data_IF_004992615455
#
_entry.id   IF_004992615455
#
_cell.length_a   1.000
_cell.length_b   1.000
_cell.length_c   1.000
_cell.angle_alpha   90.00
_cell.angle_beta   90.00
_cell.angle_gamma   90.00
#
_symmetry.space_group_name_H-M   'P 1'
#
loop_
_entity.id
_entity.type
_entity.pdbx_description
1 polymer ?
#
# COMPACT_ATOMS: atom_id res chain seq x y z
N UNK A 1 -15.69 -10.50 5.33
CA UNK A 1 -14.54 -11.28 5.42
C UNK A 1 -13.36 -10.54 4.41
N UNK A 2 -12.43 -11.17 4.81
CA UNK A 2 -10.89 -10.90 3.74
C UNK A 2 -11.17 -11.60 2.68
N UNK A 3 -11.15 -11.11 1.59
CA UNK A 3 -11.12 -12.12 0.51
C UNK A 3 -9.64 -12.08 -0.24
N UNK A 4 -9.23 -11.17 -0.59
CA UNK A 4 -7.82 -10.72 -0.74
C UNK A 4 -7.39 -9.41 -0.44
N UNK A 5 -5.62 -9.60 -0.49
CA UNK A 5 -5.28 -8.00 -0.13
C UNK A 5 -4.17 -7.83 -1.43
N UNK A 6 -3.65 -6.37 -1.96
CA UNK A 6 -3.01 -6.47 -2.60
C UNK A 6 -1.78 -5.41 -2.21
N UNK A 7 -0.78 -5.68 -1.80
CA UNK A 7 0.13 -5.00 -1.36
C UNK A 7 1.06 -4.13 -2.46
N UNK A 8 0.44 -2.98 -2.51
CA UNK A 8 1.64 -1.90 -3.18
C UNK A 8 2.46 -0.81 -2.82
N UNK A 9 3.13 -0.65 -3.61
CA UNK A 9 4.48 0.92 -3.16
C UNK A 9 3.47 2.55 -3.25
N UNK A 10 4.12 2.84 -1.56
CA UNK A 10 3.59 4.59 -1.94
C UNK A 10 3.95 5.49 -2.75
N UNK A 11 4.91 4.95 -3.31
CA UNK A 11 5.55 5.93 -4.45
C UNK A 11 4.58 6.30 -5.83
N UNK A 12 4.95 8.13 -6.03
CA UNK A 12 3.76 8.90 -7.04
C UNK A 12 4.40 8.22 -8.23
N UNK A 13 5.76 7.80 -8.85
CA UNK A 13 6.22 6.67 -9.38
C UNK A 13 5.08 5.91 -10.02
N UNK A 14 4.15 5.16 -9.71
CA UNK A 14 2.85 4.72 -9.65
C UNK A 14 1.67 4.94 -10.30
N UNK A 15 2.24 6.46 -10.47
CA UNK A 15 1.13 7.36 -11.58
C UNK A 15 1.28 7.37 -12.63
N UNK A 16 0.82 6.90 -14.13
CA UNK A 16 1.25 7.74 -14.86
C UNK A 16 1.55 9.13 -15.04
N UNK A 17 2.28 9.54 -15.47
CA UNK A 17 2.87 11.01 -15.78
C UNK A 17 3.70 11.56 -14.99
N UNK A 18 3.69 11.05 -13.33
CA UNK A 18 4.73 11.56 -12.31
C UNK A 18 6.10 11.43 -12.51
N UNK A 19 6.40 10.20 -13.42
CA UNK A 19 7.71 10.35 -13.72
C UNK A 19 8.23 11.37 -14.99
N UNK A 20 7.71 12.17 -15.34
CA UNK A 20 8.02 12.25 -16.80
C UNK A 20 7.89 11.85 -17.78
N UNK A 21 8.96 11.68 -18.96
CA UNK A 21 9.25 11.06 -20.20
C UNK A 21 10.12 9.56 -19.79
N UNK A 22 10.49 10.26 -18.48
CA UNK A 22 11.35 8.93 -18.85
C UNK A 22 10.79 7.86 -17.94
N UNK A 23 9.85 7.63 -17.04
CA UNK A 23 8.65 6.70 -16.89
C UNK A 23 9.23 5.15 -15.92
N UNK A 24 10.38 5.60 -14.79
CA UNK A 24 10.84 4.76 -14.10
C UNK A 24 10.22 3.94 -13.67
N UNK A 25 9.10 4.17 -13.26
CA UNK A 25 7.89 3.71 -12.59
C UNK A 25 7.35 2.65 -13.65
N UNK A 26 7.37 2.21 -14.47
CA UNK A 26 6.42 1.83 -15.36
C UNK A 26 6.55 0.21 -15.05
N UNK A 27 7.43 -0.51 -14.63
CA UNK A 27 7.43 -2.06 -14.37
C UNK A 27 6.63 -2.50 -13.43
N UNK A 28 7.13 -1.69 -12.19
CA UNK A 28 6.43 -1.26 -11.27
C UNK A 28 4.99 -0.89 -10.95
N UNK A 29 4.93 -0.39 -12.11
CA UNK A 29 3.18 0.03 -11.84
C UNK A 29 2.55 -0.97 -12.90
N UNK A 30 3.06 -1.76 -13.58
CA UNK A 30 2.53 -2.67 -14.34
C UNK A 30 1.79 -3.82 -13.03
N UNK A 31 3.05 -4.04 -12.32
CA UNK A 31 2.82 -5.11 -11.38
C UNK A 31 1.83 -4.60 -10.34
N UNK A 32 2.07 -3.50 -10.03
CA UNK A 32 0.99 -3.32 -8.94
C UNK A 32 -0.63 -2.90 -9.11
N UNK A 33 -0.87 -2.61 -10.36
CA UNK A 33 -2.16 -2.80 -11.41
C UNK A 33 -2.18 -4.36 -11.65
N UNK A 34 -1.91 -5.09 -11.96
CA UNK A 34 -1.64 -6.79 -12.14
C UNK A 34 -2.42 -7.22 -10.49
N UNK A 35 -1.65 -7.00 -9.12
CA UNK A 35 -1.82 -7.50 -7.67
C UNK A 35 -3.25 -6.63 -7.53
N UNK A 36 -3.89 -5.64 -7.79
CA UNK A 36 -4.65 -4.85 -7.88
C UNK A 36 -6.33 -5.44 -8.21
N UNK A 37 -5.87 -5.32 -9.16
CA UNK A 37 -6.76 -6.47 -10.41
C UNK A 37 -7.15 -7.57 -9.80
N UNK A 38 -6.13 -8.54 -9.35
CA UNK A 38 -6.44 -9.60 -8.98
C UNK A 38 -7.00 -9.99 -7.66
N UNK A 39 -6.43 -8.90 -6.57
CA UNK A 39 -7.51 -8.83 -5.33
C UNK A 39 -8.81 -8.25 -5.09
N UNK A 40 -9.31 -7.56 -6.40
CA UNK A 40 -10.21 -6.94 -6.00
C UNK A 40 -11.63 -7.98 -6.76
N UNK A 41 -10.95 -8.33 -7.68
CA UNK A 41 -11.85 -9.60 -8.76
C UNK A 41 -12.52 -10.51 -7.91
N UNK A 42 -14.13 -9.63 -7.56
CA UNK A 42 -14.83 -10.58 -6.99
C UNK A 42 -15.48 -10.22 -5.28
N UNK A 43 -14.12 -9.06 -5.15
CA UNK A 43 -14.89 -8.16 -4.11
C UNK A 43 -16.09 -7.65 -4.30
N UNK A 44 -16.86 -7.30 -2.67
CA UNK A 44 -18.12 -6.64 -2.75
C UNK A 44 -18.10 -5.37 -2.62
N UNK A 45 -16.75 -5.06 -1.65
CA UNK A 45 -15.78 -4.17 -1.17
C UNK A 45 -14.38 -3.82 -0.56
N UNK A 46 -14.05 -2.86 -1.30
CA UNK A 46 -12.74 -2.13 -0.83
C UNK A 46 -12.32 -1.74 0.31
N UNK A 47 -11.39 -1.55 1.04
CA UNK A 47 -10.78 -0.43 1.84
C UNK A 47 -9.16 -0.78 0.87
N UNK A 48 -9.05 1.17 0.81
CA UNK A 48 -7.37 1.29 0.66
C UNK A 48 -7.08 1.50 2.11
N UNK A 49 -5.69 0.84 2.14
CA UNK A 49 -5.22 1.31 3.71
C UNK A 49 -3.75 1.63 3.30
N UNK A 50 -3.23 3.21 4.13
CA UNK A 50 -2.10 3.63 3.31
C UNK A 50 -1.49 4.24 4.59
N UNK A 51 -0.05 4.49 4.39
CA UNK A 51 0.15 5.50 5.44
C UNK A 51 -0.24 6.41 5.50
N UNK A 52 -0.47 7.50 6.99
CA UNK A 52 -0.65 8.73 7.42
C UNK A 52 -0.12 9.86 8.72
N UNK A 53 0.03 10.62 8.77
CA UNK A 53 0.53 10.99 10.08
C UNK A 53 -0.47 11.10 11.37
N UNK A 54 -1.82 10.73 11.03
CA UNK A 54 -2.59 10.22 12.21
C UNK A 54 -3.41 9.09 11.30
N UNK A 55 -4.22 8.12 12.75
CA UNK A 55 -4.82 7.33 12.12
C UNK A 55 -6.44 7.51 12.10
N UNK A 56 -6.82 7.81 10.90
CA UNK A 56 -8.19 8.00 10.10
C UNK A 56 -8.44 7.51 9.29
N UNK A 57 -9.98 7.49 8.92
CA UNK A 57 -10.88 6.94 8.25
C UNK A 57 -11.41 8.66 7.16
N UNK A 58 -10.92 8.11 6.15
CA UNK A 58 -11.64 9.81 4.87
C UNK A 58 -13.35 9.72 5.04
N UNK A 59 -13.75 10.37 5.49
CA UNK A 59 -15.20 10.99 4.86
C UNK A 59 -15.66 11.71 4.05
N UNK A 60 -16.82 11.48 3.26
CA UNK A 60 -17.15 12.41 2.46
C UNK A 60 -16.77 11.68 0.90
N UNK A 61 -16.81 13.13 0.50
CA UNK A 61 -15.90 12.63 -1.13
C UNK A 61 -14.25 13.03 -1.45
N UNK A 62 -14.03 11.83 -1.01
CA UNK A 62 -12.56 11.44 -0.81
C UNK A 62 -11.87 11.81 -2.71
N UNK A 63 -11.00 12.95 -2.54
CA UNK A 63 -10.77 13.11 -3.69
C UNK A 63 -9.01 12.77 -3.53
N UNK A 64 -8.21 11.81 -4.70
CA UNK A 64 -6.69 11.75 -4.70
C UNK A 64 -6.06 12.70 -5.80
N UNK A 65 -5.36 12.97 -5.04
CA UNK A 65 -4.32 13.73 -5.54
C UNK A 65 -2.63 13.88 -5.27
N UNK A 66 -1.50 14.18 -5.80
CA UNK A 66 -0.51 14.00 -5.81
C UNK A 66 0.54 15.34 -6.17
N UNK A 67 -0.59 16.09 -5.26
CA UNK A 67 0.06 17.53 -5.11
C UNK A 67 0.83 17.86 -4.03
N UNK A 68 0.70 17.01 -3.09
CA UNK A 68 1.93 17.17 -2.10
C UNK A 68 3.16 16.47 -2.24
N UNK A 69 3.17 15.84 -3.47
CA UNK A 69 4.31 15.29 -3.68
C UNK A 69 5.01 16.06 -4.79
N UNK A 70 4.40 17.13 -5.00
CA UNK A 70 4.66 18.03 -5.73
C UNK A 70 4.70 17.99 -7.50
N UNK A 71 3.50 17.26 -7.61
CA UNK A 71 3.02 16.65 -9.18
C UNK A 71 1.77 17.06 -9.00
N UNK A 72 1.63 18.23 -9.91
CA UNK A 72 -0.02 18.57 -10.21
C UNK A 72 -0.74 17.59 -10.82
N UNK A 73 -2.22 17.68 -10.46
CA UNK A 73 -3.00 16.63 -11.37
C UNK A 73 -3.21 16.73 -12.33
N UNK A 74 -3.06 17.80 -12.96
CA UNK A 74 -3.51 18.34 -14.01
C UNK A 74 -2.40 18.13 -14.89
N UNK A 75 -1.41 17.30 -14.20
CA UNK A 75 -0.16 17.06 -15.51
C UNK A 75 0.41 15.21 -15.18
N UNK A 76 -0.43 14.89 -14.55
CA UNK A 76 -0.89 13.30 -14.91
C UNK A 76 -1.40 12.86 -15.89
N UNK A 77 -1.18 11.52 -16.38
CA UNK A 77 -1.68 11.12 -17.49
C UNK A 77 -2.89 10.31 -16.97
N UNK A 78 -3.18 10.29 -15.87
CA UNK A 78 -4.23 9.40 -15.48
C UNK A 78 -5.31 10.63 -14.32
N UNK A 79 -6.41 10.74 -14.52
CA UNK A 79 -7.25 11.73 -14.33
C UNK A 79 -7.24 10.96 -12.52
N UNK A 80 -7.29 12.12 -11.55
CA UNK A 80 -7.51 12.18 -10.39
C UNK A 80 -9.09 11.04 -9.88
N UNK A 81 -9.00 10.22 -9.33
CA UNK A 81 -9.91 9.44 -9.13
C UNK A 81 -10.82 9.99 -7.81
N UNK A 82 -12.11 10.04 -7.42
CA UNK A 82 -12.64 10.33 -6.10
C UNK A 82 -13.76 8.95 -5.68
N UNK A 83 -14.02 8.76 -4.76
CA UNK A 83 -15.27 7.87 -4.16
C UNK A 83 -15.47 8.66 -2.74
N UNK A 84 -16.56 8.13 -2.95
CA UNK A 84 -17.91 8.71 -1.88
C UNK A 84 -18.46 9.38 -2.09
N UNK A 85 -19.59 10.18 -1.86
CA UNK A 85 -20.13 11.58 -1.73
C UNK A 85 -20.34 12.59 -0.50
N UNK A 86 -20.21 13.55 -1.14
CA UNK A 86 -20.72 14.95 0.41
C UNK A 86 -19.34 16.05 0.33
N UNK A 87 -19.41 16.19 1.45
CA UNK A 87 -18.11 17.19 1.81
C UNK A 87 -16.50 16.95 0.95
N UNK A 88 -15.89 17.60 0.31
CA UNK A 88 -14.65 17.25 0.22
C UNK A 88 -13.59 16.88 0.82
N UNK A 89 -12.76 15.82 0.83
CA UNK A 89 -11.82 15.41 1.95
C UNK A 89 -10.87 15.10 0.53
N UNK A 90 -9.30 15.39 1.22
CA UNK A 90 -8.14 15.10 0.29
C UNK A 90 -7.37 13.86 0.86
N UNK A 91 -7.17 13.43 -0.11
CA UNK A 91 -6.27 11.54 0.55
C UNK A 91 -4.63 12.37 0.95
N UNK A 92 -3.89 11.66 1.03
CA UNK A 92 -2.59 11.79 1.24
C UNK A 92 -1.51 10.89 -0.02
N UNK A 93 -0.63 11.19 -0.05
CA UNK A 93 -0.19 10.90 -1.11
C UNK A 93 -0.40 9.39 -1.25
N UNK A 94 0.11 8.63 -0.41
CA UNK A 94 0.21 7.17 -0.63
C UNK A 94 -1.24 6.84 -0.84
N UNK A 95 -2.30 7.22 -0.03
CA UNK A 95 -3.96 6.82 -0.08
C UNK A 95 -4.15 6.81 -1.80
N UNK A 96 -4.00 8.91 -2.54
CA UNK A 96 -3.92 8.96 -3.42
C UNK A 96 -3.26 7.97 -4.72
N UNK A 97 -1.97 6.96 -4.52
CA UNK A 97 -1.83 6.11 -5.37
C UNK A 97 -2.35 4.78 -5.10
N UNK A 98 -2.85 4.48 -4.29
CA UNK A 98 -3.56 3.39 -4.00
C UNK A 98 -5.17 3.44 -4.55
N UNK A 99 -5.69 5.02 -4.41
CA UNK A 99 -7.08 4.98 -5.50
C UNK A 99 -6.95 5.26 -6.46
N UNK A 100 -5.51 6.05 -7.20
CA UNK A 100 -5.37 5.95 -8.56
C UNK A 100 -5.30 4.04 -9.19
N UNK A 101 -4.40 2.84 -8.55
CA UNK A 101 -4.68 2.05 -8.95
C UNK A 101 -5.70 1.39 -8.84
N UNK A 102 -6.75 1.39 -8.30
CA UNK A 102 -8.02 1.13 -8.06
C UNK A 102 -9.02 1.24 -9.22
N UNK A 103 -8.76 2.61 -9.55
CA UNK A 103 -10.02 3.12 -10.35
C UNK A 103 -9.00 2.49 -12.10
N UNK A 104 -7.59 2.32 -11.84
CA UNK A 104 -7.47 1.49 -13.01
C UNK A 104 -7.41 0.11 -13.54
N UNK A 105 -8.10 -0.48 -12.08
CA UNK A 105 -8.52 -1.92 -11.78
C UNK A 105 -10.17 -2.05 -12.43
N UNK A 106 -11.01 -0.69 -12.48
CA UNK A 106 -11.96 -0.67 -13.05
C UNK A 106 -12.70 -0.94 -11.91
N UNK A 107 -12.74 -0.92 -10.51
CA UNK A 107 -13.61 -1.41 -9.49
C UNK A 107 -13.92 0.15 -9.16
N UNK A 108 -15.68 0.34 -9.51
CA UNK A 108 -16.58 1.10 -9.06
C UNK A 108 -17.12 0.95 -7.78
N UNK A 109 -16.88 -0.53 -7.32
CA UNK A 109 -17.80 -0.92 -5.74
C UNK A 109 -17.64 0.29 -4.49
N UNK A 110 -18.32 -0.09 -3.12
CA UNK A 110 -17.99 0.62 -2.09
C UNK A 110 -16.96 0.65 -1.85
N UNK A 111 -16.11 1.60 -1.83
CA UNK A 111 -14.60 2.21 -1.39
C UNK A 111 -14.06 2.79 -0.03
N UNK A 112 -13.52 2.53 0.90
CA UNK A 112 -13.26 3.24 2.32
C UNK A 112 -11.40 3.09 2.12
N UNK A 113 -11.81 4.78 2.21
CA UNK A 113 -9.52 5.27 2.57
C UNK A 113 -9.61 5.25 4.01
N UNK A 114 -8.79 4.39 4.53
CA UNK A 114 -8.28 4.69 5.43
C UNK A 114 -6.41 4.96 5.78
N UNK A 115 -5.94 6.11 6.58
CA UNK A 115 -4.78 6.39 6.43
C UNK A 115 -4.36 5.71 8.04
N UNK A 116 -3.42 5.24 8.30
CA UNK A 116 -2.72 4.81 9.53
C UNK A 116 -1.52 5.52 9.89
N UNK A 117 -1.53 5.38 10.92
CA UNK A 117 -0.27 6.20 11.77
C UNK A 117 0.80 5.08 12.55
N UNK A 118 2.08 5.02 13.05
CA UNK A 118 2.53 3.97 13.54
C UNK A 118 1.70 4.01 14.89
N UNK A 119 1.67 3.25 15.72
CA UNK A 119 0.64 2.91 17.09
C UNK A 119 -0.12 1.66 17.38
N UNK A 120 -0.21 1.45 18.52
CA UNK A 120 -1.31 0.14 18.73
C UNK A 120 -2.90 0.20 18.49
N UNK A 121 -3.01 -0.73 18.76
CA UNK A 121 -4.49 -1.65 17.72
C UNK A 121 -4.91 -1.56 16.37
N UNK A 122 -3.44 -1.64 15.76
CA UNK A 122 -3.51 -1.61 14.09
C UNK A 122 -4.27 -3.13 13.75
N UNK A 123 -3.60 -3.83 14.14
CA UNK A 123 -4.71 -5.30 14.37
C UNK A 123 -5.67 -5.45 14.44
N UNK A 124 -6.77 -4.74 15.46
CA UNK A 124 -7.82 -4.66 15.65
C UNK A 124 -8.32 -3.78 14.81
N UNK A 125 -7.93 -2.67 14.09
CA UNK A 125 -8.95 -1.78 13.33
C UNK A 125 -8.70 -3.17 11.75
N UNK A 126 -7.48 -3.80 11.34
CA UNK A 126 -7.61 -4.24 10.05
C UNK A 126 -8.89 -5.49 10.50
N UNK A 127 -9.12 -6.36 11.61
CA UNK A 127 -10.38 -6.94 12.19
C UNK A 127 -11.51 -6.53 11.38
N UNK A 128 -11.23 -5.20 12.45
CA UNK A 128 -12.79 -4.82 11.90
C UNK A 128 -13.11 -4.08 10.70
N UNK A 129 -12.53 -3.65 9.65
CA UNK A 129 -12.53 -3.30 8.72
C UNK A 129 -12.89 -4.11 7.46
N UNK A 130 -12.52 -5.66 7.67
CA UNK A 130 -13.15 -7.02 7.42
C UNK A 130 -14.21 -7.90 7.58
N UNK A 131 -14.94 -6.90 8.29
CA UNK A 131 -15.92 -7.82 9.02
C UNK A 131 -17.74 -6.79 7.98
N UNK A 132 -18.27 -7.95 7.61
CA UNK A 132 -19.47 -8.55 6.75
C UNK A 132 -19.22 -8.91 5.88
N UNK A 133 -19.22 -8.18 4.51
CA UNK A 133 -19.20 -8.28 3.13
C UNK A 133 -17.86 -8.59 2.76
N UNK A 134 -17.69 -9.56 1.62
CA UNK A 134 -16.06 -9.62 0.81
C UNK A 134 -15.08 -8.80 0.36
N UNK A 135 -14.57 -8.41 1.58
CA UNK A 135 -13.80 -7.02 1.13
C UNK A 135 -12.23 -7.45 0.88
N UNK A 136 -11.82 -6.54 0.25
CA UNK A 136 -10.34 -6.63 -0.47
C UNK A 136 -9.92 -5.41 0.01
N UNK A 137 -8.50 -5.66 0.32
CA UNK A 137 -7.68 -4.37 0.72
C UNK A 137 -6.55 -3.88 -0.29
N UNK A 138 -6.28 -2.49 -0.69
CA UNK A 138 -5.29 -2.16 -1.02
C UNK A 138 -4.30 -1.54 -0.10
N UNK A 139 -3.28 -2.10 0.38
CA UNK A 139 -2.26 -2.10 1.37
C UNK A 139 -1.32 -1.42 1.19
N UNK A 140 -0.60 0.01 1.10
CA UNK A 140 -0.02 0.85 0.51
C UNK A 140 1.10 1.16 1.36
N UNK A 141 2.38 0.79 0.98
CA UNK A 141 3.86 1.25 1.20
C UNK A 141 4.76 0.32 0.84
N UNK A 142 5.67 1.03 1.11
CA UNK A 142 7.46 0.22 1.06
C UNK A 142 8.07 0.03 1.86
N UNK A 143 9.14 -0.80 1.52
CA UNK A 143 10.62 -1.64 2.34
C UNK A 143 11.13 -0.44 2.81
N UNK A 144 12.04 -0.65 2.58
CA UNK A 144 13.53 0.56 3.30
C UNK A 144 13.77 1.34 2.45
N UNK A 145 13.72 2.68 2.57
CA UNK A 145 13.77 3.82 1.92
C UNK A 145 15.69 4.07 2.35
N UNK A 146 16.42 3.30 1.84
CA UNK A 146 17.95 3.99 2.84
C UNK A 146 19.14 3.13 1.30
N UNK A 147 18.64 3.10 0.61
CA UNK A 147 19.44 2.47 -0.57
C UNK A 147 20.15 4.16 -1.84
N UNK A 148 21.50 4.01 -1.43
CA UNK A 148 22.39 4.60 -2.35
C UNK A 148 21.88 5.95 -2.13
N UNK A 149 22.27 6.95 -2.85
CA UNK A 149 22.83 8.24 -2.87
C UNK A 149 20.84 9.46 -3.21
N UNK A 150 20.32 8.24 -4.02
CA UNK A 150 18.92 9.12 -4.32
C UNK A 150 17.80 8.54 -3.39
N UNK A 151 17.95 7.54 -2.04
CA UNK A 151 17.03 7.66 -0.82
C UNK A 151 16.61 8.83 -0.29
N UNK A 152 15.80 8.63 0.70
CA UNK A 152 15.15 9.64 1.10
C UNK A 152 16.23 10.17 2.66
N UNK A 153 16.59 9.07 2.81
CA UNK A 153 17.64 9.01 3.88
C UNK A 153 19.19 8.36 3.57
N UNK A 154 20.30 8.38 4.15
CA UNK A 154 21.35 8.45 3.63
C UNK A 154 21.33 6.96 4.05
N UNK A 155 22.17 6.38 2.84
CA UNK A 155 22.65 4.84 2.69
C UNK A 155 22.54 3.58 3.92
N UNK A 156 22.14 2.99 3.93
CA UNK A 156 22.28 1.58 5.47
C UNK A 156 23.00 0.62 4.47
N UNK A 157 23.97 0.13 4.95
CA UNK A 157 24.17 -1.36 4.67
C UNK A 157 23.57 -2.78 5.04
N UNK A 158 22.20 -1.98 6.21
CA UNK A 158 21.59 -3.22 6.69
C UNK A 158 20.09 -3.04 5.92
N UNK A 159 19.98 -1.69 4.96
CA UNK A 159 18.88 -1.85 4.65
C UNK A 159 18.60 -3.01 3.58
N UNK A 160 19.57 -3.24 2.76
CA UNK A 160 19.22 -4.90 1.25
C UNK A 160 18.87 -6.47 2.09
N UNK A 161 19.84 -6.56 3.51
CA UNK A 161 19.19 -7.92 3.80
C UNK A 161 17.75 -7.29 4.56
N UNK A 162 17.42 -6.49 5.46
CA UNK A 162 16.18 -6.10 6.26
C UNK A 162 15.29 -6.59 5.00
N UNK A 163 15.09 -5.70 3.80
CA UNK A 163 14.13 -5.79 2.28
C UNK A 163 14.45 -7.15 2.07
N UNK A 164 15.04 -8.47 1.88
CA UNK A 164 15.06 -9.87 1.71
C UNK A 164 14.59 -10.46 2.74
N UNK A 165 14.70 -10.25 3.50
CA UNK A 165 14.02 -10.77 4.62
C UNK A 165 12.48 -10.56 5.24
N UNK A 166 11.89 -9.14 5.27
CA UNK A 166 10.96 -8.10 4.73
C UNK A 166 10.24 -9.03 3.59
N UNK A 167 10.48 -9.25 2.66
CA UNK A 167 10.06 -9.41 1.10
C UNK A 167 9.63 -11.35 1.48
N UNK A 168 10.58 -11.88 1.81
CA UNK A 168 10.38 -13.04 2.01
C UNK A 168 9.06 -13.52 2.41
N UNK A 169 9.08 -12.77 3.92
CA UNK A 169 7.82 -12.87 4.92
C UNK A 169 6.34 -12.53 4.24
N UNK A 170 6.48 -11.29 3.20
CA UNK A 170 5.60 -10.67 2.42
C UNK A 170 5.02 -11.67 1.37
N UNK A 171 5.64 -12.31 0.71
CA UNK A 171 5.88 -13.21 0.05
C UNK A 171 5.24 -14.23 0.26
N UNK A 172 5.87 -15.18 1.47
CA UNK A 172 5.37 -16.10 1.92
C UNK A 172 4.32 -16.50 3.57
N UNK A 173 3.83 -15.85 3.60
CA UNK A 173 3.04 -15.19 4.99
C UNK A 173 2.64 -16.55 5.56
N UNK A 174 3.43 -17.34 6.12
CA UNK A 174 2.98 -18.75 6.66
C UNK A 174 3.02 -18.51 8.46
N UNK A 175 2.49 -19.05 9.01
CA UNK A 175 2.22 -18.12 10.44
C UNK A 175 3.52 -18.00 11.02
N UNK A 176 4.63 -18.41 10.88
CA UNK A 176 5.91 -17.81 11.84
C UNK A 176 6.34 -16.77 10.72
N UNK A 177 5.86 -16.72 9.60
CA UNK A 177 6.45 -15.38 8.60
C UNK A 177 5.33 -13.98 9.25
N UNK A 178 3.81 -13.99 10.03
CA UNK A 178 3.13 -13.33 10.52
C UNK A 178 3.88 -13.12 11.49
N UNK A 179 4.00 -14.35 12.17
CA UNK A 179 4.57 -13.61 13.75
C UNK A 179 5.93 -12.46 13.49
N UNK A 180 6.73 -12.89 12.81
CA UNK A 180 8.11 -11.99 12.41
C UNK A 180 7.71 -10.49 11.84
N UNK A 181 6.53 -10.73 11.11
CA UNK A 181 6.03 -9.36 10.70
C UNK A 181 5.21 -8.47 11.69
N UNK A 182 4.71 -9.58 12.84
CA UNK A 182 4.09 -8.72 13.95
C UNK A 182 5.07 -7.77 14.86
N UNK A 183 6.14 -8.69 14.89
CA UNK A 183 7.51 -8.18 15.68
C UNK A 183 7.95 -7.20 14.96
N UNK A 184 7.59 -6.82 13.98
CA UNK A 184 8.46 -5.69 13.54
C UNK A 184 7.91 -4.16 14.48
N UNK A 185 9.54 -3.50 14.56
CA UNK A 185 9.52 -2.55 15.36
C UNK A 185 9.09 -1.16 15.20
N UNK A 186 8.40 -0.13 15.52
CA UNK A 186 8.38 1.12 14.70
C UNK A 186 9.28 1.98 15.15
N UNK A 187 10.62 1.53 15.63
CA UNK A 187 11.72 2.41 15.58
C UNK A 187 12.73 1.92 14.24
N UNK A 188 12.79 0.43 14.24
CA UNK A 188 13.59 -0.16 12.97
C UNK A 188 12.76 0.23 12.12
N UNK A 189 11.89 0.28 11.40
CA UNK A 189 11.22 0.77 10.69
C UNK A 189 11.43 2.15 10.15
N UNK A 190 11.09 2.99 11.54
CA UNK A 190 11.97 4.14 11.28
C UNK A 190 13.24 4.71 10.80
N UNK A 191 13.97 4.13 11.86
CA UNK A 191 15.36 4.38 11.58
C UNK A 191 15.68 3.71 9.92
N UNK A 192 14.66 2.72 9.37
CA UNK A 192 14.94 2.57 7.16
C UNK A 192 13.87 2.89 6.76
N UNK A 193 13.10 4.07 6.87
CA UNK A 193 12.43 4.50 6.38
C UNK A 193 11.21 3.96 6.04
N UNK A 194 10.96 2.71 6.37
CA UNK A 194 10.13 1.90 6.18
C UNK A 194 8.25 2.95 6.10
N UNK A 195 7.76 2.57 5.09
CA UNK A 195 6.40 3.32 5.30
C UNK A 195 5.31 2.28 5.20
N UNK A 196 5.38 0.74 4.70
CA UNK A 196 4.71 -0.21 5.24
C UNK A 196 4.37 -0.54 6.26
N UNK A 197 4.99 -0.37 7.10
CA UNK A 197 4.80 -1.20 8.60
C UNK A 197 3.65 -0.85 9.36
N UNK A 198 2.96 0.39 9.19
CA UNK A 198 2.08 0.39 9.43
C UNK A 198 0.58 -0.01 9.10
N UNK A 199 0.56 0.08 7.41
CA UNK A 199 -0.47 -0.60 6.89
C UNK A 199 -0.40 -2.15 6.78
N UNK A 200 0.38 -3.08 6.72
CA UNK A 200 0.85 -3.72 7.12
C UNK A 200 0.64 -4.74 8.56
N UNK A 201 0.33 -3.89 9.63
CA UNK A 201 -0.01 -4.72 10.90
C UNK A 201 -1.37 -4.38 10.94
N UNK A 202 -2.45 -3.27 10.11
CA UNK A 202 -3.77 -3.36 9.59
C UNK A 202 -3.88 -4.78 8.88
N UNK A 203 -2.95 -5.28 8.18
CA UNK A 203 -3.29 -6.11 6.98
C UNK A 203 -3.11 -7.51 8.01
N UNK A 204 -1.82 -7.92 8.82
CA UNK A 204 -2.04 -8.83 10.07
C UNK A 204 -3.35 -9.20 10.45
N UNK A 205 -4.21 -8.00 11.04
CA UNK A 205 -5.17 -8.13 12.04
C UNK A 205 -6.29 -8.95 10.66
N UNK A 206 -6.36 -8.73 9.60
CA UNK A 206 -7.75 -9.51 9.08
C UNK A 206 -7.34 -10.86 8.83
N UNK A 207 -5.95 -11.72 8.93
CA UNK A 207 -6.10 -13.10 8.97
C UNK A 207 -6.16 -13.94 9.81
N UNK A 208 -7.25 -14.47 9.46
CA UNK A 208 -7.76 -15.68 10.57
C UNK A 208 -7.37 -16.98 10.48
N UNK A 209 -7.36 -17.28 9.08
CA UNK A 209 -7.45 -18.68 8.42
C UNK A 209 -5.78 -18.35 7.76
N UNK A 210 -5.64 -19.61 6.55
CA UNK A 210 -4.59 -19.49 5.64
C UNK A 210 -4.46 -18.49 4.50
N UNK A 211 -3.65 -18.23 4.41
CA UNK A 211 -3.55 -17.17 3.28
C UNK A 211 -2.16 -17.47 2.12
N UNK A 212 -2.49 -17.22 0.81
CA UNK A 212 -1.26 -17.18 0.30
C UNK A 212 -0.83 -16.36 -0.38
N UNK A 213 0.49 -15.87 -0.74
CA UNK A 213 1.01 -14.77 -1.02
C UNK A 213 1.69 -15.05 -2.42
N UNK A 214 1.87 -13.91 -3.24
CA UNK A 214 2.39 -14.58 -4.42
C UNK A 214 3.06 -12.65 -4.47
N UNK A 215 4.34 -13.18 -4.72
CA UNK A 215 5.39 -11.84 -5.59
C UNK A 215 5.57 -11.63 -6.49
N UNK A 216 4.60 -10.42 -7.46
CA UNK A 216 4.60 -10.05 -8.19
C UNK A 216 5.66 -9.21 -9.18
N UNK A 217 5.88 -8.39 -8.06
CA UNK A 217 7.15 -7.55 -8.90
C UNK A 217 8.04 -7.23 -7.39
N UNK A 218 9.37 -6.59 -7.67
CA UNK A 218 9.91 -5.99 -6.69
C UNK A 218 11.42 -5.61 -7.13
N UNK A 219 11.87 -4.08 -6.81
CA UNK A 219 12.52 -3.18 -7.57
C UNK A 219 13.10 -2.02 -6.56
N UNK A 220 14.01 -1.72 -6.73
CA UNK A 220 14.81 -0.35 -5.88
C UNK A 220 14.80 0.80 -6.78
N UNK A 221 13.60 1.54 -6.51
CA UNK A 221 13.12 2.60 -6.95
C UNK A 221 13.52 4.11 -5.89
N UNK A 222 14.30 4.95 -6.76
CA UNK A 222 14.33 6.51 -5.59
C UNK A 222 15.09 6.12 -4.67
N UNK A 223 15.89 5.00 -4.59
CA UNK A 223 16.52 4.35 -3.24
C UNK A 223 15.45 3.97 -2.20
N UNK A 224 14.43 3.70 -2.62
CA UNK A 224 13.06 3.16 -1.82
C UNK A 224 13.33 1.59 -2.20
N UNK A 225 13.12 0.47 -1.25
CA UNK A 225 12.56 -0.98 -1.96
C UNK A 225 11.40 -1.15 -2.65
N UNK A 226 10.56 -1.14 -3.05
CA UNK A 226 9.64 -1.43 -3.45
C UNK A 226 9.18 -3.36 -3.94
N UNK A 227 7.80 -3.38 -3.69
CA UNK A 227 7.45 -4.76 -3.75
C UNK A 227 5.46 -4.64 -4.28
N UNK A 228 5.29 -5.48 -4.97
CA UNK A 228 3.50 -5.71 -5.40
C UNK A 228 3.68 -7.17 -5.27
N UNK A 229 2.60 -7.21 -4.19
CA UNK A 229 2.55 -8.84 -3.87
C UNK A 229 0.60 -8.80 -3.95
N UNK A 230 0.26 -10.16 -4.20
CA UNK A 230 -0.86 -10.42 -3.37
C UNK A 230 -1.30 -11.80 -2.39
N UNK A 231 -2.10 -11.02 -1.74
CA UNK A 231 -2.51 -12.03 -0.41
C UNK A 231 -4.17 -12.74 -0.64
N UNK A 232 -4.27 -13.88 -0.78
CA UNK A 232 -5.52 -14.74 -0.97
C UNK A 232 -5.56 -15.23 0.57
N UNK A 233 -6.77 -14.94 0.61
CA UNK A 233 -7.36 -16.39 1.74
C UNK A 233 -7.79 -17.86 1.20
N UNK A 234 -7.54 -17.81 1.79
CA UNK A 234 -7.52 -19.46 1.58
C UNK A 234 -8.91 -19.91 2.17
#
# INVERSE_FOLDING_TARGET
MLLAAALVPDTALLVAGAGGLGDPGRRLRAAALAVVDAAVSGAAAVVVVAPGPVTRELAGLVVASLGAAGVPDDRLDWPAPAVGAGARSRAGVPASVGLHLLARAGFTGPTRVVEVAAGPGLADLGARLVQGERTALVVVGSASGRHGPDAPLADDETAPAYDEALLADLAGPSPTARARLAALTSDGARELAVTGRAPWQVLLGTVDAGVVGHLEHAEVLAGAQHAAILWRAS
#
